data_IF_076973551882
#
_entry.id   IF_076973551882
#
_cell.length_a   1.000
_cell.length_b   1.000
_cell.length_c   1.000
_cell.angle_alpha   90.00
_cell.angle_beta   90.00
_cell.angle_gamma   90.00
#
_symmetry.space_group_name_H-M   'P 1'
#
loop_
_entity.id
_entity.type
_entity.pdbx_description
1 polymer ?
#
# COMPACT_ATOMS: atom_id res chain seq x y z
N UNK A 1 -12.30 26.35 -60.00
CA UNK A 1 -12.88 27.30 -59.30
C UNK A 1 -13.06 27.01 -58.06
N UNK A 2 -11.99 28.07 -57.69
CA UNK A 2 -11.84 29.29 -56.98
C UNK A 2 -12.86 29.24 -55.60
N UNK A 3 -11.75 29.65 -54.71
CA UNK A 3 -12.07 30.17 -53.37
C UNK A 3 -12.86 30.36 -52.29
N UNK A 4 -12.75 30.45 -51.07
CA UNK A 4 -11.92 31.36 -50.36
C UNK A 4 -11.83 31.23 -48.75
N UNK A 5 -10.65 31.93 -48.24
CA UNK A 5 -10.07 31.61 -47.17
C UNK A 5 -10.78 32.95 -46.14
N UNK A 6 -10.56 32.56 -44.91
CA UNK A 6 -11.17 33.55 -43.60
C UNK A 6 -10.42 33.22 -42.74
N UNK A 7 -8.97 33.94 -42.25
CA UNK A 7 -8.22 34.21 -41.12
C UNK A 7 -9.56 35.48 -40.55
N UNK A 8 -9.01 34.41 -39.00
CA UNK A 8 -9.86 35.55 -38.01
C UNK A 8 -8.62 35.18 -36.48
N UNK A 9 -7.40 36.64 -36.49
CA UNK A 9 -7.06 36.50 -35.67
C UNK A 9 -7.68 37.08 -34.35
N UNK A 10 -7.31 36.86 -32.91
CA UNK A 10 -7.49 37.74 -31.90
C UNK A 10 -6.59 37.36 -30.57
N UNK A 11 -5.90 38.35 -30.30
CA UNK A 11 -5.18 38.94 -29.76
C UNK A 11 -5.79 38.74 -27.97
N UNK A 12 -4.15 38.36 -27.61
CA UNK A 12 -3.94 38.57 -26.43
C UNK A 12 -4.45 39.89 -25.15
N UNK A 13 -4.45 40.21 -24.44
CA UNK A 13 -3.67 41.91 -23.86
C UNK A 13 -2.91 41.00 -22.46
N UNK A 14 -1.70 41.86 -22.84
CA UNK A 14 -1.19 42.13 -21.46
C UNK A 14 -1.45 43.12 -20.73
N UNK A 15 -1.01 42.76 -19.47
CA UNK A 15 -1.43 44.04 -18.40
C UNK A 15 0.04 43.91 -17.45
N UNK A 16 0.93 44.52 -17.67
CA UNK A 16 1.51 46.10 -16.89
C UNK A 16 1.90 45.60 -15.63
N UNK A 17 2.97 45.67 -15.37
CA UNK A 17 3.69 46.22 -14.24
C UNK A 17 3.74 47.76 -13.95
N UNK A 18 3.36 47.85 -12.45
CA UNK A 18 3.65 48.74 -11.58
C UNK A 18 4.07 48.56 -10.79
N UNK A 19 5.59 49.11 -10.77
CA UNK A 19 6.36 49.30 -9.36
C UNK A 19 5.57 50.90 -8.65
N UNK A 20 5.77 50.67 -7.54
CA UNK A 20 5.75 52.41 -6.68
C UNK A 20 6.72 51.84 -5.40
N UNK A 21 7.90 52.77 -5.68
CA UNK A 21 8.78 52.87 -4.10
C UNK A 21 8.30 54.01 -3.22
N UNK A 22 9.43 54.26 -2.15
CA UNK A 22 9.66 55.36 -1.32
C UNK A 22 8.47 55.16 0.02
N UNK A 23 8.95 55.34 0.93
CA UNK A 23 9.76 56.37 1.72
C UNK A 23 10.21 55.76 3.54
N UNK A 24 11.46 56.71 3.50
CA UNK A 24 12.59 56.85 4.65
C UNK A 24 11.53 57.14 5.83
N UNK A 25 11.82 56.84 7.22
CA UNK A 25 11.27 57.97 8.61
C UNK A 25 12.81 57.37 8.96
N UNK A 26 13.62 57.99 9.41
CA UNK A 26 14.84 57.73 10.74
C UNK A 26 13.85 59.09 11.84
N UNK A 27 14.25 58.31 13.06
CA UNK A 27 13.95 59.03 14.13
C UNK A 27 15.31 58.78 15.23
N UNK A 28 15.60 59.03 15.62
CA UNK A 28 16.97 59.05 16.65
C UNK A 28 16.46 60.02 18.10
N UNK A 29 17.10 59.19 19.37
CA UNK A 29 16.98 60.45 20.58
C UNK A 29 17.89 59.47 21.69
N UNK A 30 18.70 59.88 21.75
CA UNK A 30 19.38 59.85 22.77
C UNK A 30 18.66 60.32 24.12
N UNK A 31 19.00 60.18 25.18
CA UNK A 31 19.80 60.92 27.06
C UNK A 31 19.53 60.38 28.14
N UNK A 32 20.71 59.97 28.20
CA UNK A 32 20.98 60.30 29.79
C UNK A 32 21.00 59.19 30.74
N UNK A 33 22.52 57.98 31.45
CA UNK A 33 21.90 58.41 32.68
C UNK A 33 22.16 59.22 33.90
N UNK A 34 21.36 58.84 35.06
CA UNK A 34 22.67 58.99 36.12
C UNK A 34 22.52 57.50 36.74
N UNK A 35 24.28 57.57 37.04
CA UNK A 35 24.88 56.64 38.41
C UNK A 35 24.34 56.83 39.35
N UNK A 36 24.07 56.28 40.38
CA UNK A 36 24.40 56.33 41.93
C UNK A 36 24.77 54.59 42.69
N UNK A 37 25.71 54.76 43.00
CA UNK A 37 26.57 53.51 44.08
C UNK A 37 25.75 53.50 45.60
N UNK A 38 25.83 52.42 45.49
CA UNK A 38 26.60 51.86 47.34
C UNK A 38 25.81 50.37 47.48
N UNK A 39 26.32 49.90 47.86
CA UNK A 39 25.17 48.35 49.08
C UNK A 39 26.45 46.94 48.55
N UNK A 40 27.27 46.84 48.97
CA UNK A 40 27.68 45.63 49.56
C UNK A 40 26.69 44.57 50.53
N UNK A 41 26.67 43.48 49.23
CA UNK A 41 25.71 42.71 50.27
C UNK A 41 26.44 40.72 49.60
N UNK A 42 27.74 40.28 49.76
CA UNK A 42 27.78 39.32 49.66
C UNK A 42 26.94 38.25 49.89
N UNK A 43 26.27 37.97 48.42
CA UNK A 43 25.39 36.57 48.49
C UNK A 43 26.12 35.26 47.56
N UNK A 44 26.44 34.55 48.67
CA UNK A 44 26.70 33.41 47.91
C UNK A 44 25.56 32.85 46.51
N UNK A 45 25.58 32.78 45.55
CA UNK A 45 24.90 32.04 44.49
C UNK A 45 25.47 30.72 44.56
N UNK A 46 24.92 29.86 45.13
CA UNK A 46 25.33 29.03 45.34
C UNK A 46 24.80 28.34 43.32
N UNK A 47 25.78 27.80 42.71
CA UNK A 47 25.65 27.84 41.20
C UNK A 47 24.44 26.08 41.60
N UNK A 48 23.74 26.19 41.05
CA UNK A 48 22.76 25.11 40.58
C UNK A 48 23.33 24.87 39.45
N UNK A 49 24.19 23.79 39.32
CA UNK A 49 24.76 22.70 38.42
C UNK A 49 23.48 22.83 37.26
N UNK A 50 23.84 22.98 36.22
CA UNK A 50 22.91 23.20 35.05
C UNK A 50 22.73 21.63 35.09
N UNK A 51 21.19 21.05 35.34
CA UNK A 51 20.97 19.87 35.60
C UNK A 51 21.49 19.24 33.61
N UNK A 52 22.01 18.36 33.87
CA UNK A 52 22.33 17.39 32.34
C UNK A 52 21.20 17.63 31.73
N UNK A 53 21.12 18.30 31.00
CA UNK A 53 20.07 18.06 29.67
C UNK A 53 20.17 16.35 29.49
N UNK A 54 19.31 15.70 29.69
CA UNK A 54 19.54 14.36 29.17
C UNK A 54 19.24 14.13 27.88
N UNK A 55 20.78 13.75 27.22
CA UNK A 55 21.23 13.54 26.08
C UNK A 55 19.24 12.80 25.16
N UNK A 56 18.93 13.41 24.22
CA UNK A 56 17.94 12.76 23.77
C UNK A 56 18.39 11.70 23.12
N UNK A 57 18.43 10.26 23.39
CA UNK A 57 18.44 8.92 22.76
C UNK A 57 18.44 9.12 21.41
N UNK A 58 19.78 8.78 20.50
CA UNK A 58 20.15 9.38 19.21
C UNK A 58 19.40 7.81 18.32
N UNK A 59 17.82 7.79 18.40
CA UNK A 59 16.65 7.30 17.58
C UNK A 59 17.10 6.70 16.48
N UNK A 60 17.61 5.34 16.32
CA UNK A 60 17.55 4.82 14.85
C UNK A 60 16.32 4.87 13.59
N UNK A 61 16.19 5.49 13.14
CA UNK A 61 15.82 6.09 12.15
C UNK A 61 15.30 4.60 10.90
N UNK A 62 13.92 4.50 11.08
CA UNK A 62 13.21 3.29 10.51
C UNK A 62 12.24 3.78 9.54
N UNK A 63 12.24 4.06 7.80
CA UNK A 63 11.06 4.36 7.03
C UNK A 63 9.82 3.33 7.10
N UNK A 64 9.17 3.59 7.27
CA UNK A 64 7.72 2.69 6.39
C UNK A 64 7.18 3.23 5.67
N UNK A 65 6.77 3.00 4.89
CA UNK A 65 6.12 3.00 3.20
C UNK A 65 4.62 2.31 2.91
N UNK A 66 3.70 3.18 2.66
CA UNK A 66 2.62 2.63 2.15
C UNK A 66 2.21 2.97 0.81
N UNK A 67 1.57 2.00 -0.50
CA UNK A 67 1.07 2.97 -1.77
C UNK A 67 0.07 3.79 -1.26
N UNK A 68 -0.93 3.08 -0.21
CA UNK A 68 -2.12 3.75 -0.49
C UNK A 68 -3.01 3.41 0.78
N UNK A 69 -3.62 4.04 1.45
CA UNK A 69 -4.38 3.65 2.65
C UNK A 69 -5.69 2.67 2.10
N UNK A 70 -5.52 1.46 2.47
CA UNK A 70 -6.73 0.56 3.04
C UNK A 70 -6.52 -0.91 3.74
N UNK A 71 -7.70 -1.26 4.41
CA UNK A 71 -7.59 -2.34 5.44
C UNK A 71 -6.44 -3.34 5.41
N UNK A 72 -6.17 -3.94 4.14
CA UNK A 72 -5.08 -5.01 4.07
C UNK A 72 -3.71 -4.32 4.36
N UNK A 73 -3.00 -3.22 3.13
CA UNK A 73 -1.92 -2.44 3.84
C UNK A 73 -2.23 -1.99 5.29
N UNK A 74 -3.13 -1.21 5.58
CA UNK A 74 -3.11 -0.55 7.16
C UNK A 74 -2.70 -1.87 8.54
N UNK A 75 -3.28 -2.91 8.17
CA UNK A 75 -2.82 -4.26 8.68
C UNK A 75 -1.83 -4.88 8.97
N UNK A 76 -0.93 -4.76 7.33
CA UNK A 76 0.47 -5.07 7.39
C UNK A 76 1.55 -4.05 8.17
N UNK A 77 0.92 -2.58 8.14
CA UNK A 77 2.18 -1.58 8.85
C UNK A 77 1.83 -1.98 10.29
N UNK A 78 0.71 -2.27 10.49
CA UNK A 78 0.16 -2.45 12.39
C UNK A 78 1.15 -3.73 13.10
N UNK A 79 1.09 -4.86 12.00
CA UNK A 79 1.60 -5.68 11.81
C UNK A 79 3.34 -5.97 12.28
N UNK A 80 3.84 -5.33 11.69
CA UNK A 80 5.30 -4.91 11.23
C UNK A 80 5.66 -4.03 12.84
N UNK A 81 5.19 -3.36 12.70
CA UNK A 81 5.35 -2.28 14.17
C UNK A 81 5.15 -2.68 15.71
N UNK A 82 4.03 -3.26 15.35
CA UNK A 82 3.91 -4.13 16.86
C UNK A 82 4.78 -5.31 17.34
N UNK A 83 5.23 -5.87 15.77
CA UNK A 83 6.44 -7.13 16.17
C UNK A 83 8.00 -6.55 16.71
N UNK A 84 8.07 -5.38 15.50
CA UNK A 84 9.43 -4.12 16.07
C UNK A 84 9.19 -3.96 17.47
N UNK A 85 7.96 -3.42 18.32
CA UNK A 85 8.26 -3.64 19.96
C UNK A 85 8.35 -4.66 20.88
N UNK A 86 7.47 -5.44 20.36
CA UNK A 86 7.64 -6.68 20.99
C UNK A 86 9.31 -7.84 21.01
N UNK A 87 9.82 -7.49 20.06
CA UNK A 87 11.32 -7.54 19.86
C UNK A 87 12.36 -6.22 21.08
N UNK A 88 11.53 -4.94 21.51
CA UNK A 88 12.12 -4.18 21.82
C UNK A 88 12.31 -2.99 21.34
N UNK A 89 12.24 -2.92 19.89
CA UNK A 89 12.22 -1.80 18.59
C UNK A 89 11.15 -1.03 19.09
N UNK A 90 10.74 -0.69 20.14
CA UNK A 90 9.56 0.53 20.10
C UNK A 90 10.07 1.89 19.63
N UNK A 91 8.96 2.23 18.83
CA UNK A 91 9.04 3.95 18.41
C UNK A 91 9.19 4.98 19.55
N UNK A 92 10.09 5.91 19.81
CA UNK A 92 10.07 7.19 20.49
C UNK A 92 11.55 6.39 21.54
N UNK A 93 11.66 5.23 21.91
CA UNK A 93 12.75 4.46 22.62
C UNK A 93 14.41 3.96 21.85
N UNK A 94 13.96 3.30 20.83
CA UNK A 94 15.29 3.04 20.30
C UNK A 94 15.10 3.15 18.46
N UNK A 95 13.83 2.73 17.95
CA UNK A 95 13.66 4.01 16.90
C UNK A 95 12.97 4.85 17.07
N UNK A 96 13.26 5.54 15.54
CA UNK A 96 12.30 6.81 15.32
C UNK A 96 11.32 6.14 13.82
N UNK A 97 10.49 5.94 14.08
CA UNK A 97 9.58 5.71 12.85
C UNK A 97 8.98 7.09 12.00
N UNK A 98 9.84 6.86 10.76
CA UNK A 98 8.71 7.94 9.67
C UNK A 98 8.43 7.21 8.75
N UNK A 99 6.46 7.42 9.19
CA UNK A 99 5.48 6.71 8.64
C UNK A 99 5.30 7.43 7.37
N UNK A 100 5.06 6.70 6.21
CA UNK A 100 4.35 7.87 4.95
C UNK A 100 3.49 6.95 4.27
N UNK A 101 2.75 7.47 3.45
CA UNK A 101 1.60 7.11 2.75
C UNK A 101 1.41 7.68 1.21
N UNK A 102 2.11 7.58 0.35
CA UNK A 102 1.95 7.70 -1.12
C UNK A 102 0.76 8.16 -1.68
N UNK A 103 -0.34 8.04 -1.03
CA UNK A 103 -1.87 8.61 -1.50
C UNK A 103 -1.83 7.48 -3.02
N UNK A 104 -1.30 6.56 -3.49
CA UNK A 104 -1.00 6.37 -4.93
C UNK A 104 -0.60 7.13 -6.05
N UNK A 105 0.30 7.71 -5.56
CA UNK A 105 0.84 8.33 -6.19
C UNK A 105 2.83 8.30 -6.64
N UNK A 106 3.11 7.79 -7.90
CA UNK A 106 4.04 7.40 -8.10
C UNK A 106 5.26 8.31 -7.50
N UNK A 107 5.41 9.46 -7.72
CA UNK A 107 6.24 11.22 -7.58
C UNK A 107 6.19 11.07 -6.35
N UNK A 108 5.12 11.20 -5.42
CA UNK A 108 5.10 10.81 -4.01
C UNK A 108 5.74 9.82 -3.57
N UNK A 109 5.99 8.76 -3.63
CA UNK A 109 6.48 7.43 -3.60
C UNK A 109 8.50 7.50 -3.72
N UNK A 110 8.67 8.25 -5.39
CA UNK A 110 10.09 8.61 -5.62
C UNK A 110 10.55 9.26 -4.22
N UNK A 111 9.57 10.75 -3.52
CA UNK A 111 9.94 12.00 -3.03
C UNK A 111 9.95 10.95 -1.40
N UNK A 112 9.38 9.89 -1.16
CA UNK A 112 9.58 9.33 0.40
C UNK A 112 10.67 8.16 -0.16
N UNK A 113 11.14 7.83 -0.93
CA UNK A 113 12.15 6.77 -1.18
C UNK A 113 13.99 8.18 -0.87
N UNK A 114 13.73 9.44 -1.43
CA UNK A 114 14.69 10.28 -1.30
C UNK A 114 14.67 10.63 0.31
N UNK A 115 13.43 10.72 0.73
CA UNK A 115 13.75 11.40 2.02
C UNK A 115 14.67 10.32 3.26
N UNK A 116 13.78 8.70 2.68
CA UNK A 116 14.27 8.17 3.62
C UNK A 116 15.70 7.92 3.21
N UNK A 117 16.48 7.94 2.47
CA UNK A 117 17.68 8.24 1.97
C UNK A 117 18.46 9.32 2.60
N UNK A 118 17.80 10.70 2.70
CA UNK A 118 18.46 11.48 3.17
C UNK A 118 18.12 11.79 4.65
N UNK A 119 17.26 10.79 5.29
CA UNK A 119 16.63 10.97 6.68
C UNK A 119 17.93 9.48 6.81
N UNK A 120 18.81 9.46 6.77
CA UNK A 120 19.60 7.97 6.50
C UNK A 120 19.12 6.68 7.40
N UNK A 121 18.01 6.59 6.99
CA UNK A 121 17.00 5.41 7.40
C UNK A 121 18.35 4.15 7.65
N UNK A 122 18.09 3.04 8.63
CA UNK A 122 18.35 2.02 8.63
C UNK A 122 17.95 0.76 7.98
N UNK A 123 16.86 0.88 8.19
CA UNK A 123 16.02 -0.20 7.63
C UNK A 123 14.69 0.89 7.09
N UNK A 124 14.13 -0.06 6.08
CA UNK A 124 13.08 0.67 5.24
C UNK A 124 11.79 -0.30 5.19
N UNK A 125 10.81 -0.69 5.75
CA UNK A 125 9.28 -1.33 5.69
C UNK A 125 8.65 -0.80 4.07
N UNK A 126 8.47 -1.65 3.32
CA UNK A 126 7.75 -1.34 2.16
C UNK A 126 5.95 -2.25 2.09
N UNK A 127 5.04 -1.39 2.00
CA UNK A 127 3.98 -2.37 2.21
C UNK A 127 3.36 -2.00 0.68
N UNK A 128 3.26 -3.15 -0.12
CA UNK A 128 2.78 -3.19 -1.81
C UNK A 128 3.81 -3.17 -2.57
N UNK A 129 3.54 -4.03 -4.12
CA UNK A 129 4.49 -4.06 -4.71
C UNK A 129 5.28 -2.43 -5.36
N UNK A 130 4.43 -2.18 -5.96
CA UNK A 130 4.64 -0.04 -6.26
C UNK A 130 5.64 0.23 -5.29
N UNK A 131 5.04 0.33 -4.26
CA UNK A 131 6.08 0.84 -2.76
C UNK A 131 7.52 0.10 -2.46
N UNK A 132 7.43 -1.33 -2.67
CA UNK A 132 8.62 -1.31 -2.92
C UNK A 132 9.59 -1.59 -3.89
N UNK A 133 9.17 -1.44 -5.12
CA UNK A 133 10.19 -0.97 -6.53
C UNK A 133 10.67 0.60 -6.62
N UNK A 134 9.77 1.32 -5.64
CA UNK A 134 10.04 2.78 -5.65
C UNK A 134 11.54 2.44 -4.70
N UNK A 135 11.48 2.13 -3.42
CA UNK A 135 12.53 2.01 -2.63
C UNK A 135 13.46 1.37 -2.89
N UNK A 136 13.33 0.48 -3.77
CA UNK A 136 14.46 -1.25 -4.30
C UNK A 136 15.03 0.41 -5.35
N UNK A 137 14.44 1.24 -6.50
CA UNK A 137 15.10 2.23 -6.92
C UNK A 137 15.94 3.19 -6.20
N UNK A 138 15.28 3.87 -5.08
CA UNK A 138 15.87 5.03 -4.66
C UNK A 138 17.19 4.69 -4.02
N UNK A 139 17.30 3.41 -3.36
CA UNK A 139 18.63 2.35 -2.50
C UNK A 139 19.00 1.36 -3.04
N UNK A 140 20.34 1.06 -3.04
CA UNK A 140 20.89 -0.75 -3.09
C UNK A 140 21.89 -0.74 -1.97
N UNK A 141 21.53 0.57 -0.88
CA UNK A 141 22.56 -0.01 0.24
C UNK A 141 21.87 -0.16 1.73
N UNK A 142 20.68 0.73 1.78
CA UNK A 142 19.89 0.50 3.14
C UNK A 142 19.07 -1.14 3.02
N UNK A 143 19.04 -1.10 4.05
CA UNK A 143 18.09 -2.64 4.29
C UNK A 143 16.22 -2.78 3.87
N UNK A 144 15.98 -3.74 2.74
CA UNK A 144 14.53 -3.18 2.80
C UNK A 144 13.70 -4.39 3.21
N UNK A 145 12.76 -4.20 3.67
CA UNK A 145 11.48 -5.12 4.60
C UNK A 145 10.37 -5.37 3.79
N UNK A 146 9.99 -6.23 2.98
CA UNK A 146 8.91 -5.52 2.19
C UNK A 146 7.40 -6.52 2.72
N UNK A 147 6.40 -6.18 2.39
CA UNK A 147 5.08 -7.25 2.22
C UNK A 147 4.29 -6.59 1.36
N UNK A 148 2.79 -7.37 1.32
CA UNK A 148 1.59 -7.66 0.65
C UNK A 148 2.54 -6.92 -0.75
N UNK A 149 3.82 -7.73 -0.74
CA UNK A 149 4.03 -8.00 -2.49
C UNK A 149 4.26 -9.04 -2.78
N UNK A 150 3.14 -9.18 -4.06
CA UNK A 150 2.75 -10.73 -4.98
C UNK A 150 3.52 -11.62 -4.98
N UNK A 151 4.68 -10.95 -6.03
CA UNK A 151 5.90 -11.53 -6.46
C UNK A 151 7.24 -10.68 -6.57
N UNK A 152 8.33 -10.97 -5.46
CA UNK A 152 9.20 -10.26 -5.42
C UNK A 152 9.91 -10.22 -7.61
N UNK A 153 10.32 -11.41 -7.51
CA UNK A 153 10.96 -11.89 -8.96
C UNK A 153 9.92 -11.18 -9.95
N UNK A 154 8.49 -11.07 -10.21
CA UNK A 154 8.40 -10.40 -10.75
C UNK A 154 8.42 -8.62 -11.01
N UNK A 155 8.53 -8.25 -9.85
CA UNK A 155 8.42 -6.87 -9.24
C UNK A 155 10.03 -6.28 -9.53
N UNK A 156 11.22 -7.13 -10.24
CA UNK A 156 12.30 -7.17 -10.86
C UNK A 156 13.33 -6.42 -9.42
N UNK A 157 12.91 -7.10 -8.52
CA UNK A 157 14.14 -6.40 -7.32
C UNK A 157 14.64 -7.15 -6.35
N UNK A 158 14.59 -8.66 -6.49
CA UNK A 158 15.47 -9.78 -6.37
C UNK A 158 15.95 -10.48 -7.12
N UNK A 159 17.28 -11.28 -7.40
CA UNK A 159 17.59 -12.11 -8.07
C UNK A 159 16.69 -13.86 -8.26
N UNK A 160 16.05 -13.90 -6.96
CA UNK A 160 15.48 -14.86 -7.01
C UNK A 160 14.82 -15.00 -5.27
N UNK A 161 13.82 -15.21 -5.41
CA UNK A 161 12.72 -15.48 -3.93
C UNK A 161 13.78 -16.19 -2.70
N UNK A 162 14.42 -17.25 -3.26
CA UNK A 162 15.32 -18.29 -2.35
C UNK A 162 16.75 -17.28 -2.46
N UNK A 163 17.18 -17.02 -3.12
CA UNK A 163 18.66 -16.30 -2.93
C UNK A 163 18.21 -14.42 -3.40
N UNK A 164 17.73 -13.83 -2.78
CA UNK A 164 17.51 -12.44 -3.21
C UNK A 164 18.88 -11.80 -3.31
N UNK A 165 20.01 -11.42 -2.89
CA UNK A 165 21.18 -11.10 -3.74
C UNK A 165 21.34 -9.97 -3.14
N UNK A 166 20.56 -9.15 -3.28
CA UNK A 166 20.59 -7.75 -2.86
C UNK A 166 20.18 -7.01 -1.81
N UNK A 167 20.01 -5.63 -1.52
CA UNK A 167 19.44 -5.06 -0.24
C UNK A 167 17.66 -5.29 0.10
N UNK A 168 17.33 -6.21 -0.72
CA UNK A 168 15.77 -6.29 -0.41
C UNK A 168 15.44 -8.40 -0.27
N UNK A 169 14.70 -8.32 0.93
CA UNK A 169 13.98 -9.65 0.77
C UNK A 169 12.20 -9.01 1.78
N UNK A 170 11.37 -9.99 2.42
CA UNK A 170 10.24 -9.96 2.76
C UNK A 170 9.79 -11.04 2.99
N UNK A 171 7.91 -11.03 2.76
CA UNK A 171 7.27 -11.84 2.59
C UNK A 171 6.31 -11.67 1.65
N UNK A 172 5.67 -12.50 1.40
CA UNK A 172 5.00 -12.84 -0.28
C UNK A 172 3.29 -12.66 0.06
N UNK A 173 2.51 -12.13 -0.35
CA UNK A 173 1.15 -12.40 -0.10
C UNK A 173 0.56 -13.05 -1.14
N UNK A 174 1.28 -13.83 -1.82
CA UNK A 174 0.96 -14.90 -3.29
C UNK A 174 -0.32 -15.60 -2.79
N UNK A 175 -1.46 -15.99 -2.75
CA UNK A 175 -2.53 -16.22 -2.52
C UNK A 175 -2.44 -17.71 -3.66
N UNK A 176 -3.96 -18.83 -3.33
CA UNK A 176 -3.46 -19.73 -4.21
C UNK A 176 -4.75 -19.68 -5.00
N UNK A 177 -4.44 -18.93 -6.54
CA UNK A 177 -4.71 -18.62 -7.32
C UNK A 177 -6.39 -19.72 -7.69
N UNK A 178 -5.00 -20.79 -7.78
CA UNK A 178 -5.97 -22.18 -8.65
C UNK A 178 -7.14 -22.59 -7.80
N UNK A 179 -7.02 -22.12 -6.68
CA UNK A 179 -8.47 -22.70 -5.46
C UNK A 179 -9.16 -21.57 -5.05
N UNK A 180 -8.75 -20.69 -5.57
CA UNK A 180 -9.77 -19.56 -5.58
C UNK A 180 -10.68 -19.27 -6.81
N UNK A 181 -9.97 -19.63 -8.01
CA UNK A 181 -10.62 -20.29 -9.16
C UNK A 181 -12.18 -21.41 -8.68
N UNK A 182 -10.90 -22.32 -8.55
CA UNK A 182 -12.16 -23.83 -8.62
C UNK A 182 -12.92 -23.25 -7.25
N UNK A 183 -12.99 -21.91 -6.07
CA UNK A 183 -13.87 -21.97 -5.51
C UNK A 183 -15.26 -21.19 -6.46
N UNK A 184 -14.62 -20.01 -6.75
CA UNK A 184 -15.60 -19.22 -7.78
C UNK A 184 -16.44 -19.97 -8.88
N UNK A 185 -15.62 -21.28 -9.39
CA UNK A 185 -16.48 -22.34 -10.42
C UNK A 185 -17.45 -22.98 -9.33
N UNK A 186 -16.91 -23.75 -8.29
CA UNK A 186 -17.98 -24.06 -7.57
C UNK A 186 -19.27 -23.17 -7.16
N UNK A 187 -18.77 -21.81 -6.55
CA UNK A 187 -20.34 -20.98 -6.61
C UNK A 187 -21.05 -20.10 -7.49
N UNK A 188 -20.55 -20.43 -8.63
CA UNK A 188 -21.10 -20.24 -9.86
C UNK A 188 -21.74 -21.72 -10.49
N UNK A 189 -21.73 -22.48 -10.90
CA UNK A 189 -21.56 -23.79 -11.03
C UNK A 189 -22.03 -23.86 -12.40
N UNK A 190 -22.83 -24.55 -13.08
CA UNK A 190 -22.84 -24.81 -14.78
C UNK A 190 -22.63 -23.46 -15.37
N UNK A 191 -23.08 -22.33 -14.68
CA UNK A 191 -23.02 -21.05 -15.33
C UNK A 191 -21.69 -20.67 -15.78
N UNK A 192 -20.90 -21.18 -15.36
CA UNK A 192 -19.31 -21.26 -16.32
C UNK A 192 -18.99 -22.11 -17.11
N UNK A 193 -20.07 -22.96 -17.65
CA UNK A 193 -20.00 -23.53 -19.14
C UNK A 193 -20.87 -22.90 -19.94
N UNK A 194 -21.50 -21.64 -19.53
CA UNK A 194 -21.85 -20.97 -20.97
C UNK A 194 -21.70 -19.46 -21.01
N UNK A 195 -20.82 -19.19 -19.76
CA UNK A 195 -20.49 -17.81 -19.76
C UNK A 195 -18.97 -17.67 -18.95
N UNK A 196 -18.15 -16.35 -19.46
CA UNK A 196 -16.60 -16.81 -19.00
C UNK A 196 -17.29 -15.94 -17.57
N UNK A 197 -16.02 -16.00 -16.86
CA UNK A 197 -15.46 -15.39 -15.73
C UNK A 197 -14.93 -14.04 -15.93
N UNK A 198 -15.36 -13.06 -14.74
CA UNK A 198 -15.18 -11.71 -15.22
C UNK A 198 -13.76 -11.32 -14.40
N UNK A 199 -12.87 -10.87 -14.88
CA UNK A 199 -11.27 -10.29 -14.43
C UNK A 199 -11.46 -8.64 -14.56
N UNK A 200 -11.68 -8.18 -13.39
CA UNK A 200 -11.60 -6.76 -13.40
C UNK A 200 -10.05 -6.42 -12.86
N UNK A 201 -9.21 -5.69 -12.62
CA UNK A 201 -7.88 -5.02 -12.54
C UNK A 201 -6.78 -3.75 -13.17
N UNK A 202 -6.13 -3.53 -11.98
CA UNK A 202 -5.55 -2.37 -12.75
C UNK A 202 -4.17 -2.94 -13.94
N UNK A 203 -3.97 -3.04 -15.16
CA UNK A 203 -2.44 -3.23 -15.91
C UNK A 203 -1.48 -2.79 -15.64
N UNK A 204 -1.43 -1.46 -15.06
CA UNK A 204 -0.21 -0.83 -14.40
C UNK A 204 0.80 -1.71 -13.17
N UNK A 205 -0.20 -2.07 -12.55
CA UNK A 205 0.36 -2.92 -11.33
C UNK A 205 0.88 -4.42 -11.56
N UNK A 206 2.07 -4.24 -11.43
CA UNK A 206 2.97 -5.62 -11.64
C UNK A 206 2.41 -7.03 -10.76
N UNK A 207 1.52 -6.48 -9.88
CA UNK A 207 1.25 -7.56 -8.60
C UNK A 207 0.19 -8.13 -9.24
N UNK A 208 -0.92 -7.65 -10.09
CA UNK A 208 -2.21 -7.59 -10.38
C UNK A 208 -1.78 -8.26 -11.60
N UNK A 209 -0.80 -7.90 -13.10
CA UNK A 209 -0.68 -8.26 -13.49
C UNK A 209 -0.52 -10.13 -14.06
N UNK A 210 0.95 -10.09 -13.02
CA UNK A 210 1.65 -11.27 -12.63
C UNK A 210 0.22 -12.24 -12.03
N UNK A 211 -1.00 -11.98 -11.45
CA UNK A 211 -1.75 -12.91 -11.22
C UNK A 211 -3.03 -13.45 -11.87
N UNK A 212 -3.25 -12.07 -13.16
CA UNK A 212 -4.03 -12.53 -14.13
C UNK A 212 -3.35 -13.23 -14.91
N UNK A 213 -2.43 -13.33 -15.16
CA UNK A 213 -1.15 -14.32 -16.11
C UNK A 213 -1.59 -15.40 -15.57
N UNK A 214 -1.63 -15.90 -13.91
CA UNK A 214 -1.66 -17.10 -13.30
C UNK A 214 -3.21 -17.76 -13.68
N UNK A 215 -3.83 -16.63 -13.07
CA UNK A 215 -5.43 -16.74 -13.59
C UNK A 215 -5.77 -17.41 -14.80
N UNK A 216 -5.43 -17.01 -15.67
CA UNK A 216 -5.51 -16.93 -17.21
C UNK A 216 -4.97 -18.65 -17.57
N UNK A 217 -3.55 -18.87 -16.82
CA UNK A 217 -3.50 -20.61 -17.26
C UNK A 217 -3.92 -21.41 -16.56
N UNK A 218 -4.42 -21.17 -15.13
CA UNK A 218 -5.46 -21.88 -14.24
C UNK A 218 -6.63 -22.39 -14.86
N UNK A 219 -7.42 -21.28 -15.62
CA UNK A 219 -8.30 -21.35 -16.40
C UNK A 219 -8.56 -22.04 -17.46
N UNK A 220 -7.65 -22.09 -18.61
CA UNK A 220 -7.16 -22.59 -19.66
C UNK A 220 -7.16 -24.08 -19.31
N UNK A 221 -6.55 -24.60 -18.08
CA UNK A 221 -6.84 -26.28 -17.61
C UNK A 221 -7.83 -26.40 -17.31
N UNK A 222 -9.18 -25.52 -16.88
CA UNK A 222 -10.31 -25.93 -16.96
C UNK A 222 -11.18 -25.68 -17.68
N UNK A 223 -10.64 -25.07 -19.05
CA UNK A 223 -12.02 -24.83 -19.79
C UNK A 223 -12.66 -23.83 -19.61
N UNK A 224 -12.22 -23.01 -18.60
CA UNK A 224 -12.79 -21.62 -18.59
C UNK A 224 -12.54 -20.62 -19.25
N UNK A 225 -13.45 -19.72 -19.96
CA UNK A 225 -13.21 -18.64 -19.97
C UNK A 225 -12.78 -17.52 -19.39
N UNK A 226 -12.25 -16.48 -20.02
CA UNK A 226 -12.30 -15.47 -19.07
C UNK A 226 -12.24 -13.92 -20.00
N UNK A 227 -13.34 -13.21 -19.34
CA UNK A 227 -13.25 -11.60 -20.21
C UNK A 227 -12.77 -10.52 -18.96
N UNK A 228 -11.82 -9.89 -19.13
CA UNK A 228 -10.95 -8.89 -18.61
C UNK A 228 -11.88 -7.72 -18.94
N UNK A 229 -11.78 -6.33 -17.68
CA UNK A 229 -12.04 -4.71 -18.09
C UNK A 229 -10.36 -4.11 -17.04
N UNK A 230 -10.18 -3.85 -17.89
CA UNK A 230 -8.92 -2.62 -16.54
C UNK A 230 -9.76 -1.82 -16.00
N UNK A 231 -8.91 -1.24 -14.79
CA UNK A 231 -9.42 -0.17 -13.96
C UNK A 231 -8.03 0.51 -13.72
N UNK A 232 -7.76 1.61 -14.47
CA UNK A 232 -6.24 1.91 -14.29
C UNK A 232 -6.25 3.41 -12.60
N UNK A 233 -7.74 3.06 -12.27
CA UNK A 233 -7.74 3.99 -10.94
C UNK A 233 -9.01 3.93 -10.52
N UNK A 234 -9.58 4.33 -9.24
CA UNK A 234 -10.57 4.30 -8.44
C UNK A 234 -11.68 4.75 -9.56
N UNK A 235 -11.35 5.69 -9.97
CA UNK A 235 -12.61 6.40 -10.94
C UNK A 235 -13.15 5.37 -12.39
N UNK A 236 -12.38 4.72 -12.64
CA UNK A 236 -12.41 3.75 -13.79
C UNK A 236 -13.42 2.28 -13.33
N UNK A 237 -13.37 2.15 -12.22
CA UNK A 237 -14.17 0.70 -11.65
C UNK A 237 -15.42 1.28 -11.55
N UNK A 238 -16.14 1.62 -10.83
CA UNK A 238 -17.45 1.69 -11.70
C UNK A 238 -17.87 0.96 -13.07
N UNK A 239 -17.27 1.72 -14.05
CA UNK A 239 -17.11 1.62 -15.45
C UNK A 239 -17.01 -0.22 -15.53
N UNK A 240 -15.49 -0.36 -15.34
CA UNK A 240 -15.13 -1.62 -15.32
C UNK A 240 -16.39 -2.68 -14.82
N UNK A 241 -16.50 -2.61 -13.76
CA UNK A 241 -17.78 -3.70 -12.91
C UNK A 241 -19.18 -3.84 -14.19
N UNK A 242 -19.39 -2.59 -14.24
CA UNK A 242 -20.70 -2.40 -14.92
C UNK A 242 -20.19 -3.16 -16.25
N UNK A 243 -19.25 -2.98 -17.01
CA UNK A 243 -18.97 -3.62 -18.30
C UNK A 243 -19.31 -5.17 -18.19
N UNK A 244 -19.04 -5.84 -17.14
CA UNK A 244 -18.87 -7.64 -17.02
C UNK A 244 -20.68 -7.09 -16.88
N UNK A 245 -21.71 -7.03 -15.92
CA UNK A 245 -23.04 -7.00 -15.87
C UNK A 245 -23.85 -7.73 -16.87
N UNK A 246 -24.19 -9.00 -16.85
CA UNK A 246 -25.00 -9.80 -17.97
C UNK A 246 -23.87 -10.24 -18.95
N UNK A 247 -22.63 -10.52 -18.96
CA UNK A 247 -21.35 -11.02 -19.61
C UNK A 247 -20.63 -12.36 -18.92
N UNK A 248 -20.68 -11.98 -17.75
CA UNK A 248 -19.49 -12.75 -17.00
C UNK A 248 -20.85 -13.37 -16.11
N UNK A 249 -20.46 -14.80 -15.45
CA UNK A 249 -20.39 -15.66 -14.50
C UNK A 249 -20.91 -15.34 -12.74
N UNK A 250 -19.40 -14.75 -12.89
CA UNK A 250 -18.81 -13.99 -11.76
C UNK A 250 -17.26 -13.38 -11.89
N UNK A 251 -17.36 -12.83 -10.67
CA UNK A 251 -15.57 -11.94 -11.01
C UNK A 251 -14.54 -12.79 -9.95
N UNK A 252 -13.68 -12.54 -10.55
CA UNK A 252 -12.41 -13.28 -9.57
C UNK A 252 -11.25 -11.47 -9.67
N UNK A 253 -11.31 -11.22 -8.64
CA UNK A 253 -10.14 -9.89 -8.28
C UNK A 253 -8.93 -10.66 -7.67
N UNK A 254 -8.04 -9.91 -8.07
CA UNK A 254 -6.70 -9.79 -7.87
C UNK A 254 -6.36 -9.20 -6.74
N UNK A 255 -5.21 -9.47 -5.71
CA UNK A 255 -4.34 -8.22 -4.90
C UNK A 255 -4.33 -7.11 -5.62
N UNK A 256 -4.85 -6.48 -5.78
CA UNK A 256 -4.65 -4.89 -6.74
C UNK A 256 -5.27 -3.77 -6.21
N UNK A 257 -4.29 -2.39 -5.92
CA UNK A 257 -4.39 -1.43 -5.03
C UNK A 257 -5.45 -0.41 -5.37
N UNK A 258 -5.85 -0.91 -6.72
CA UNK A 258 -6.83 0.38 -7.18
C UNK A 258 -8.21 -0.25 -6.32
N UNK A 259 -8.75 -1.05 -6.85
CA UNK A 259 -9.52 -2.30 -6.55
C UNK A 259 -10.04 -2.40 -4.99
N UNK A 260 -8.93 -3.05 -3.66
CA UNK A 260 -8.95 -2.83 -2.64
C UNK A 260 -8.97 -1.06 -2.11
N UNK A 261 -8.75 -0.11 -2.75
CA UNK A 261 -9.00 1.38 -2.48
C UNK A 261 -11.03 1.77 -2.81
N UNK A 262 -11.08 0.79 -3.60
CA UNK A 262 -12.70 0.62 -4.22
C UNK A 262 -13.47 0.03 -3.67
N UNK A 263 -13.52 -1.09 -2.40
CA UNK A 263 -13.63 -2.21 -2.27
C UNK A 263 -15.39 -2.01 -1.56
N UNK A 264 -15.94 -1.25 -1.18
CA UNK A 264 -17.19 -1.07 -0.71
C UNK A 264 -18.17 -0.98 -2.19
N UNK A 265 -17.47 0.29 -2.79
CA UNK A 265 -17.79 0.67 -4.37
C UNK A 265 -18.00 -1.02 -5.29
N UNK A 266 -16.76 -1.69 -5.14
CA UNK A 266 -17.02 -2.94 -6.08
C UNK A 266 -18.04 -4.00 -5.48
N UNK A 267 -17.76 -4.31 -4.14
CA UNK A 267 -19.28 -4.77 -3.75
C UNK A 267 -20.36 -4.73 -3.58
N UNK A 268 -20.94 -3.16 -3.46
CA UNK A 268 -22.06 -2.50 -4.02
C UNK A 268 -22.35 -3.20 -5.51
N UNK A 269 -21.45 -2.54 -6.78
CA UNK A 269 -21.76 -2.94 -7.85
C UNK A 269 -21.71 -4.42 -8.24
N UNK A 270 -21.23 -5.03 -7.88
CA UNK A 270 -21.15 -6.80 -8.14
C UNK A 270 -22.63 -7.07 -7.02
N UNK A 271 -23.02 -6.55 -6.23
CA UNK A 271 -24.16 -6.97 -5.16
C UNK A 271 -25.41 -6.74 -6.41
N UNK A 272 -25.36 -5.41 -6.97
CA UNK A 272 -26.30 -5.14 -8.08
C UNK A 272 -26.86 -5.52 -9.18
N UNK A 273 -25.64 -6.11 -9.26
CA UNK A 273 -25.32 -7.10 -10.93
C UNK A 273 -25.45 -8.41 -10.51
N UNK A 274 -25.64 -8.42 -9.30
CA UNK A 274 -25.68 -10.33 -8.91
C UNK A 274 -24.98 -11.03 -9.57
N UNK A 275 -23.74 -10.72 -9.31
CA UNK A 275 -22.15 -11.44 -9.75
C UNK A 275 -22.07 -11.78 -8.55
N UNK A 276 -20.94 -13.23 -8.30
CA UNK A 276 -20.46 -14.14 -7.13
C UNK A 276 -19.06 -13.11 -7.31
N UNK A 277 -18.52 -12.50 -6.20
CA UNK A 277 -17.29 -11.99 -6.18
C UNK A 277 -16.22 -13.20 -5.44
N UNK A 278 -15.37 -13.51 -6.15
CA UNK A 278 -14.42 -13.93 -5.48
C UNK A 278 -12.76 -13.28 -5.68
N UNK A 279 -12.48 -12.91 -4.38
CA UNK A 279 -11.18 -11.78 -4.36
C UNK A 279 -9.86 -12.59 -4.05
N UNK A 280 -8.82 -12.17 -3.98
CA UNK A 280 -7.94 -12.60 -3.67
C UNK A 280 -7.24 -11.94 -2.22
N UNK A 281 -8.15 -11.16 -1.54
CA UNK A 281 -7.79 -10.56 -0.40
C UNK A 281 -8.96 -10.39 0.45
N UNK A 282 -9.31 -10.60 1.44
CA UNK A 282 -10.27 -10.95 2.74
C UNK A 282 -10.30 -9.62 3.36
N UNK A 283 -10.04 -8.40 3.13
CA UNK A 283 -10.75 -7.05 3.59
C UNK A 283 -11.59 -6.89 2.41
N UNK A 284 -11.69 -7.05 1.18
CA UNK A 284 -12.64 -7.28 0.11
C UNK A 284 -14.13 -7.98 0.65
N UNK A 285 -14.05 -9.45 1.17
CA UNK A 285 -15.21 -9.61 1.69
C UNK A 285 -15.72 -8.99 2.97
N UNK A 286 -14.72 -8.26 3.59
CA UNK A 286 -15.42 -7.77 4.99
C UNK A 286 -15.87 -6.39 4.52
N UNK A 287 -15.45 -5.60 3.22
CA UNK A 287 -16.44 -5.20 2.35
C UNK A 287 -17.03 -5.29 1.80
N UNK A 288 -17.47 -6.22 1.56
CA UNK A 288 -19.63 -6.80 1.18
C UNK A 288 -19.01 -7.78 0.01
N UNK A 289 -17.91 -8.28 -0.52
CA UNK A 289 -17.58 -9.02 -1.60
C UNK A 289 -18.52 -10.63 -1.01
N UNK A 290 -18.49 -11.77 -2.04
CA UNK A 290 -18.95 -12.78 -1.42
C UNK A 290 -17.85 -13.58 -1.04
N UNK A 291 -16.43 -13.62 -1.65
CA UNK A 291 -15.79 -14.75 -0.70
C UNK A 291 -14.28 -14.43 -1.29
N UNK A 292 -13.25 -15.23 -0.41
CA UNK A 292 -11.95 -15.05 -0.39
C UNK A 292 -11.16 -15.93 0.17
N UNK A 293 -9.98 -16.68 -0.33
CA UNK A 293 -9.28 -17.34 0.16
C UNK A 293 -7.75 -16.45 0.03
N UNK A 294 -7.30 -16.18 0.67
CA UNK A 294 -6.00 -14.80 1.40
C UNK A 294 -5.65 -15.65 2.36
N UNK A 295 -4.53 -14.83 2.18
CA UNK A 295 -3.49 -14.85 3.64
C UNK A 295 -3.67 -13.73 4.41
N UNK A 296 -3.37 -13.62 5.83
CA UNK A 296 -3.88 -12.99 6.76
C UNK A 296 -2.40 -11.56 6.52
N UNK A 297 -3.48 -9.98 6.28
CA UNK A 297 -2.49 -9.21 6.20
C UNK A 297 -1.72 -8.76 7.80
N UNK A 298 -2.33 -8.85 8.53
CA UNK A 298 -1.59 -8.39 10.25
C UNK A 298 -0.22 -9.25 10.55
N UNK A 299 -0.58 -10.98 10.17
CA UNK A 299 0.57 -11.47 10.20
C UNK A 299 1.51 -11.76 9.25
N UNK A 300 0.91 -11.08 8.14
CA UNK A 300 2.62 -10.65 7.12
C UNK A 300 3.26 -9.73 7.75
N UNK A 301 2.37 -8.56 8.16
CA UNK A 301 3.30 -7.83 8.95
C UNK A 301 4.16 -7.79 10.08
N UNK A 302 3.73 -8.78 10.97
CA UNK A 302 4.27 -9.69 12.09
C UNK A 302 5.45 -10.16 11.55
N UNK A 303 5.32 -10.83 10.56
CA UNK A 303 6.28 -11.74 10.32
C UNK A 303 7.74 -10.98 9.67
N UNK A 304 7.21 -9.84 8.70
CA UNK A 304 8.21 -8.52 8.29
C UNK A 304 9.02 -8.17 9.55
N UNK A 305 8.15 -7.62 10.46
CA UNK A 305 8.40 -6.93 11.73
C UNK A 305 9.65 -8.04 12.07
N UNK A 306 9.49 -8.77 12.14
CA UNK A 306 10.31 -10.04 13.20
C UNK A 306 12.24 -10.10 12.68
N UNK A 307 11.32 -9.70 10.32
CA UNK A 307 12.67 -9.93 10.29
C UNK A 307 12.99 -9.17 10.38
N UNK A 308 12.86 -7.41 10.19
CA UNK A 308 13.13 -6.14 10.32
C UNK A 308 14.05 -6.01 11.65
N UNK A 309 13.34 -7.07 12.46
CA UNK A 309 14.32 -6.71 13.95
C UNK A 309 15.51 -7.21 13.85
N UNK A 310 15.79 -8.99 13.15
CA UNK A 310 16.70 -9.66 12.88
C UNK A 310 17.70 -8.74 11.91
N UNK A 311 17.12 -8.02 11.21
CA UNK A 311 17.90 -7.60 10.13
C UNK A 311 18.77 -6.09 11.41
N UNK A 312 18.12 -5.67 11.93
CA UNK A 312 18.57 -4.37 12.73
C UNK A 312 19.50 -4.66 13.59
N UNK A 313 19.50 -6.05 14.43
CA UNK A 313 20.22 -6.49 15.12
C UNK A 313 21.87 -7.72 14.44
N UNK A 314 21.39 -7.59 13.21
CA UNK A 314 22.75 -7.71 12.41
C UNK A 314 22.53 -9.65 12.37
N UNK A 315 21.57 -9.97 12.66
CA UNK A 315 21.65 -11.59 13.06
C UNK A 315 21.53 -12.05 11.30
N UNK A 316 20.51 -11.04 10.06
CA UNK A 316 20.19 -11.40 9.07
C UNK A 316 21.03 -10.23 7.96
N UNK A 317 21.35 -10.39 6.54
CA UNK A 317 21.08 -9.72 5.78
C UNK A 317 20.15 -10.20 4.86
N UNK A 318 19.49 -8.59 4.02
CA UNK A 318 18.28 -8.78 3.03
C UNK A 318 19.37 -10.15 2.06
N UNK A 319 19.99 -9.81 1.49
CA UNK A 319 20.89 -10.38 0.29
C UNK A 319 21.00 -12.00 0.76
N UNK A 320 21.23 -12.58 2.05
CA UNK A 320 21.26 -13.75 2.37
C UNK A 320 19.68 -14.74 2.61
N UNK A 321 18.92 -13.59 3.22
CA UNK A 321 17.37 -14.09 3.85
C UNK A 321 16.59 -14.57 2.51
N UNK A 322 16.08 -15.86 2.07
CA UNK A 322 14.80 -16.25 1.21
C UNK A 322 13.37 -15.35 1.26
N UNK A 323 13.13 -15.12 0.91
CA UNK A 323 11.68 -14.19 0.50
C UNK A 323 10.48 -15.32 1.31
N UNK A 324 9.92 -14.73 2.62
CA UNK A 324 9.15 -16.11 3.18
C UNK A 324 7.66 -15.90 2.10
N UNK A 325 6.63 -16.81 3.13
CA UNK A 325 5.39 -17.46 2.17
C UNK A 325 4.76 -17.49 3.43
N UNK A 326 3.38 -16.85 3.37
CA UNK A 326 2.58 -17.75 4.76
C UNK A 326 1.51 -18.45 3.89
N UNK A 327 1.07 -19.55 4.41
CA UNK A 327 -0.07 -20.54 4.20
C UNK A 327 -1.39 -19.63 4.19
N UNK A 328 -2.05 -20.29 2.87
CA UNK A 328 -3.47 -19.36 2.86
C UNK A 328 -3.88 -20.31 3.80
N UNK A 329 -5.10 -18.96 4.46
CA UNK A 329 -6.39 -20.02 5.81
C UNK A 329 -7.57 -20.05 4.31
N UNK A 330 -8.13 -20.86 5.15
CA UNK A 330 -9.24 -21.43 4.48
C UNK A 330 -10.32 -20.53 3.71
N UNK A 331 -11.38 -20.56 3.45
CA UNK A 331 -12.80 -20.27 2.59
C UNK A 331 -12.73 -18.75 3.56
N UNK A 332 -13.29 -17.82 3.01
CA UNK A 332 -13.74 -16.65 3.92
C UNK A 332 -15.18 -16.27 3.39
N UNK A 333 -16.33 -16.41 3.78
CA UNK A 333 -17.56 -16.34 2.55
C UNK A 333 -18.41 -15.41 3.81
N UNK A 334 -19.02 -14.04 3.07
CA UNK A 334 -20.01 -13.31 3.40
C UNK A 334 -21.25 -13.37 3.08
N UNK A 335 -22.09 -14.03 4.51
CA UNK A 335 -23.44 -14.58 4.15
C UNK A 335 -24.36 -13.45 3.91
N UNK A 336 -24.55 -12.06 4.35
CA UNK A 336 -24.95 -11.12 3.70
C UNK A 336 -25.03 -10.93 2.48
N UNK A 337 -23.91 -10.87 1.95
CA UNK A 337 -23.22 -10.81 0.19
C UNK A 337 -24.33 -12.24 -0.43
N UNK A 338 -23.72 -13.29 0.34
CA UNK A 338 -24.59 -14.24 -0.50
C UNK A 338 -26.13 -14.27 -0.56
N UNK A 339 -27.05 -13.99 0.61
CA UNK A 339 -28.55 -13.69 0.34
C UNK A 339 -28.57 -12.34 -0.27
N UNK A 340 -27.59 -11.71 -0.76
CA UNK A 340 -28.68 -10.35 -1.41
C UNK A 340 -28.55 -10.44 -2.88
N UNK A 341 -27.60 -11.49 -3.37
CA UNK A 341 -27.47 -12.14 -4.69
C UNK A 341 -27.96 -12.80 -4.95
N UNK A 342 -28.76 -13.68 -3.83
CA UNK A 342 -29.73 -14.97 -4.19
C UNK A 342 -29.20 -16.18 -4.08
N UNK A 343 -27.60 -16.20 -3.67
CA UNK A 343 -26.86 -17.79 -4.13
C UNK A 343 -26.60 -18.41 -2.57
N UNK A 344 -27.12 -19.26 -3.00
CA UNK A 344 -27.22 -20.65 -1.73
C UNK A 344 -25.80 -21.31 -2.28
N UNK A 345 -25.34 -21.00 -1.30
CA UNK A 345 -23.35 -21.43 -0.92
C UNK A 345 -23.66 -23.18 -1.09
N UNK A 346 -23.04 -23.66 -1.56
CA UNK A 346 -23.03 -25.00 -1.80
C UNK A 346 -22.67 -26.18 -0.55
N UNK A 347 -22.87 -27.04 -0.23
CA UNK A 347 -22.90 -27.91 0.88
C UNK A 347 -21.18 -27.75 1.25
N UNK A 348 -20.72 -28.42 0.11
CA UNK A 348 -19.39 -28.88 -0.06
C UNK A 348 -18.12 -27.47 0.31
N UNK A 349 -18.59 -26.50 -0.47
CA UNK A 349 -18.06 -24.93 0.47
C UNK A 349 -18.15 -24.61 1.27
N UNK A 350 -19.29 -24.66 1.90
CA UNK A 350 -20.27 -24.26 3.04
C UNK A 350 -19.21 -25.30 4.74
N UNK A 351 -19.07 -26.07 4.09
CA UNK A 351 -18.26 -27.61 5.23
C UNK A 351 -16.81 -26.66 5.38
N UNK A 352 -16.20 -26.43 4.27
CA UNK A 352 -14.87 -25.79 4.71
C UNK A 352 -14.64 -24.45 4.79
N UNK A 353 -15.35 -23.58 4.81
CA UNK A 353 -15.64 -22.30 5.19
C UNK A 353 -15.53 -21.70 6.30
N UNK A 354 -14.96 -20.59 6.68
CA UNK A 354 -15.30 -19.82 7.62
C UNK A 354 -16.54 -18.62 7.37
N UNK A 355 -17.33 -18.02 7.89
CA UNK A 355 -18.34 -17.14 7.77
C UNK A 355 -18.03 -15.71 8.27
N UNK A 356 -18.47 -14.90 7.51
CA UNK A 356 -18.87 -13.01 8.10
C UNK A 356 -20.25 -12.88 7.55
N UNK A 357 -21.30 -11.84 8.62
CA UNK A 357 -22.15 -11.63 8.47
C UNK A 357 -21.95 -10.11 7.61
#
# INVERSE_FOLDING_TARGET
MTKHASTTSSQLPLFSRRTCLRAAGLAASALLLPALLTGCGEEKKTAADPAAAAATPDLIPVGVVQLVEHEALDATVRGFIDALAERGWKDGERIRIDRQNAQGDQATLAAIGTRFVSGKSRLIFASSTPALQAMARATKTIPIVATAVTSFEAAKVVASDKAPGGNVTGVSNLGPIAAQLDLLIALTGDATKTAPIGVVFNPAEVNAEFQVARLREEAQKRGVKVLEAAAGSVNDVPQAITSMKGKVCGLWLPTDNVLASAAATVAKLARDAKLPVVASDSAMVRAGALASISVDYYELGRMTGALGADILEGKRTPAATPVAFQDARQPLINRSAAAAIGLAVPEAVAAKSSFID
#
